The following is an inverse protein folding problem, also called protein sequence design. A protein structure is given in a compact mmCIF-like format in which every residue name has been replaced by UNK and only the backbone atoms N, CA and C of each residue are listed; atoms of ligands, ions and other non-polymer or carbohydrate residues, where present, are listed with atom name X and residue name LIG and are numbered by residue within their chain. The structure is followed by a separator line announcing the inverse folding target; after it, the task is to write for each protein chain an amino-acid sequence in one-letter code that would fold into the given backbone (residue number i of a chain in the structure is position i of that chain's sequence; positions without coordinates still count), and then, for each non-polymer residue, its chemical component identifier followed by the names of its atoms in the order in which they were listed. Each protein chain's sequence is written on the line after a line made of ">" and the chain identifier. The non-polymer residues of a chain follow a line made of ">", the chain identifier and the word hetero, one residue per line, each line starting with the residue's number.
data_IF_684253292991
#
_entry.id   IF_684253292991
#
_cell.length_a   1.000
_cell.length_b   1.000
_cell.length_c   1.000
_cell.angle_alpha   90.00
_cell.angle_beta   90.00
_cell.angle_gamma   90.00
#
_symmetry.space_group_name_H-M   'P 1'
#
loop_
_entity.id
_entity.type
_entity.pdbx_description
1 polymer ?
#
# COMPACT_ATOMS: atom_id res chain seq x y z
N UNK A 1 24.20 -15.54 42.11
CA UNK A 1 23.96 -15.97 41.21
C UNK A 1 23.58 -14.82 39.93
N UNK A 2 24.21 -13.55 39.44
CA UNK A 2 23.76 -12.73 38.49
C UNK A 2 22.62 -13.22 37.37
N UNK A 3 21.58 -12.65 37.20
CA UNK A 3 20.45 -12.53 36.60
C UNK A 3 20.77 -11.99 35.26
N UNK A 4 20.82 -13.36 33.99
CA UNK A 4 21.21 -12.30 32.85
C UNK A 4 19.83 -12.12 31.95
N UNK A 5 19.11 -11.43 32.53
CA UNK A 5 17.72 -10.78 32.30
C UNK A 5 18.33 -9.93 30.84
N UNK A 6 18.44 -10.18 29.83
CA UNK A 6 18.59 -9.23 28.46
C UNK A 6 17.28 -8.70 28.09
N UNK A 7 17.36 -7.28 27.77
CA UNK A 7 16.32 -6.33 27.70
C UNK A 7 15.48 -7.13 26.52
N UNK A 8 14.55 -7.07 27.02
CA UNK A 8 13.01 -7.84 25.33
C UNK A 8 13.42 -7.53 24.32
N UNK A 9 13.76 -8.25 23.28
CA UNK A 9 14.39 -7.72 22.20
C UNK A 9 13.00 -7.66 21.50
N UNK A 10 12.80 -6.21 20.86
CA UNK A 10 11.72 -5.59 19.90
C UNK A 10 11.61 -6.57 18.82
N UNK A 11 10.65 -7.23 18.41
CA UNK A 11 10.21 -8.48 17.45
C UNK A 11 9.63 -7.97 16.22
N UNK A 12 9.46 -6.56 16.58
CA UNK A 12 8.39 -6.19 15.24
C UNK A 12 8.87 -4.92 14.60
N UNK A 13 10.44 -4.47 14.57
CA UNK A 13 11.09 -4.01 13.85
C UNK A 13 10.76 -3.57 12.25
N UNK A 14 9.88 -4.44 11.86
CA UNK A 14 9.70 -4.15 10.55
C UNK A 14 8.98 -3.88 9.78
N UNK A 15 8.67 -2.64 9.76
CA UNK A 15 8.01 -2.02 8.76
C UNK A 15 7.20 -2.35 7.64
N UNK A 16 7.49 -3.32 6.47
CA UNK A 16 7.38 -3.93 5.24
C UNK A 16 6.38 -4.82 5.69
N UNK A 17 6.12 -5.41 6.88
CA UNK A 17 5.41 -6.66 7.26
C UNK A 17 4.93 -6.84 8.54
N UNK A 18 3.51 -6.33 8.66
CA UNK A 18 2.69 -6.31 9.96
C UNK A 18 1.42 -7.14 10.25
N UNK A 19 1.62 -7.77 11.46
CA UNK A 19 0.20 -8.70 12.34
C UNK A 19 -0.55 -8.37 12.91
N UNK A 20 -0.98 -6.92 13.51
CA UNK A 20 -2.14 -6.32 13.78
C UNK A 20 -3.35 -6.19 13.01
N UNK A 21 -3.95 -6.57 13.43
CA UNK A 21 -5.77 -6.03 12.78
C UNK A 21 -5.98 -5.07 13.21
N UNK A 22 -5.78 -4.35 11.33
CA UNK A 22 -6.00 -3.18 10.71
C UNK A 22 -4.22 -1.81 11.12
N UNK A 23 -3.46 -3.06 11.40
CA UNK A 23 -1.87 -2.34 11.49
C UNK A 23 -1.39 -1.30 10.53
N UNK A 24 -1.11 -0.40 10.28
CA UNK A 24 -0.59 0.71 9.23
C UNK A 24 1.12 0.88 9.48
N UNK A 25 1.59 0.62 8.12
CA UNK A 25 3.21 1.15 8.04
C UNK A 25 3.67 2.42 8.64
N UNK A 26 4.06 2.37 9.33
CA UNK A 26 5.09 3.93 9.79
C UNK A 26 5.37 5.05 8.65
N UNK A 27 4.85 5.82 8.65
CA UNK A 27 5.61 6.76 7.34
C UNK A 27 7.27 7.33 7.89
N UNK A 28 8.08 7.13 6.42
CA UNK A 28 9.36 7.34 6.56
C UNK A 28 9.04 8.82 6.53
N UNK A 29 10.64 9.23 7.24
CA UNK A 29 10.91 10.75 7.38
C UNK A 29 10.85 11.94 6.17
N UNK A 30 11.31 11.01 5.04
CA UNK A 30 11.45 11.62 3.35
C UNK A 30 10.15 11.33 2.67
N UNK A 31 8.81 10.85 3.31
CA UNK A 31 7.35 10.81 2.89
C UNK A 31 6.66 12.10 2.06
N UNK A 32 6.44 12.17 0.88
CA UNK A 32 5.80 13.01 0.62
C UNK A 32 4.88 14.07 0.96
N UNK A 33 4.52 13.40 2.42
CA UNK A 33 3.45 14.32 2.55
C UNK A 33 2.17 13.29 2.86
N UNK A 34 1.48 13.21 1.66
CA UNK A 34 0.57 12.55 1.46
C UNK A 34 0.15 11.25 2.03
N UNK A 35 -1.43 11.17 2.25
CA UNK A 35 -1.76 10.41 3.61
C UNK A 35 -3.15 9.33 2.87
N UNK A 36 -3.41 9.45 1.30
CA UNK A 36 -4.61 8.78 0.79
C UNK A 36 -4.36 7.21 1.49
N UNK A 37 -3.39 6.88 1.52
CA UNK A 37 -3.26 5.42 2.04
C UNK A 37 -4.52 5.36 3.30
N UNK A 38 -3.72 5.74 4.35
CA UNK A 38 -4.28 6.22 5.46
C UNK A 38 -5.67 6.47 5.87
N UNK A 39 -6.16 7.90 4.91
CA UNK A 39 -7.47 8.22 4.72
C UNK A 39 -8.40 7.19 3.88
N UNK A 40 -7.99 6.77 3.13
CA UNK A 40 -8.44 5.52 2.52
C UNK A 40 -9.32 4.65 3.42
N UNK A 41 -8.54 4.00 3.95
CA UNK A 41 -8.89 3.15 5.06
C UNK A 41 -9.39 3.80 6.33
N UNK A 42 -9.62 4.97 6.65
CA UNK A 42 -9.89 5.45 7.75
C UNK A 42 -11.51 5.25 6.90
N UNK A 43 -11.79 6.13 5.95
CA UNK A 43 -13.32 6.06 5.29
C UNK A 43 -13.84 4.84 4.95
N UNK A 44 -13.14 3.63 4.38
CA UNK A 44 -13.23 1.91 4.63
C UNK A 44 -13.87 2.30 5.64
N UNK A 45 -13.15 2.11 7.07
CA UNK A 45 -13.81 1.80 7.97
C UNK A 45 -15.13 2.48 9.00
N UNK A 46 -15.60 3.94 7.82
CA UNK A 46 -16.26 4.60 8.73
C UNK A 46 -17.76 3.91 8.03
N UNK A 47 -17.56 3.81 6.46
CA UNK A 47 -18.78 3.39 5.77
C UNK A 47 -18.85 2.05 5.74
N UNK A 48 -18.04 1.40 6.04
CA UNK A 48 -18.33 -0.77 6.47
C UNK A 48 -19.25 -0.21 7.99
N UNK A 49 -20.39 -0.86 7.63
CA UNK A 49 -21.63 -0.87 8.49
C UNK A 49 -21.13 -2.07 9.54
N UNK A 50 -20.52 -2.02 10.97
CA UNK A 50 -20.75 -2.82 12.08
C UNK A 50 -22.22 -2.83 12.30
N UNK A 51 -23.32 -3.22 11.10
CA UNK A 51 -24.15 -3.72 11.39
C UNK A 51 -24.59 -5.22 10.94
N UNK A 52 -25.24 -6.07 11.62
CA UNK A 52 -25.53 -7.28 12.21
C UNK A 52 -26.95 -7.84 11.13
N UNK A 53 -27.37 -6.84 10.25
CA UNK A 53 -28.21 -7.28 8.97
C UNK A 53 -27.51 -7.53 7.74
N UNK A 54 -28.95 -8.58 7.27
CA UNK A 54 -28.26 -8.71 6.08
C UNK A 54 -28.00 -8.08 4.64
N UNK A 55 -27.51 -8.61 4.12
CA UNK A 55 -27.03 -7.55 2.64
C UNK A 55 -28.02 -7.31 2.01
N UNK A 56 -29.75 -7.79 1.98
CA UNK A 56 -30.41 -7.87 1.47
C UNK A 56 -31.54 -6.85 1.80
N UNK A 57 -31.23 -6.71 3.19
CA UNK A 57 -31.99 -5.55 4.37
C UNK A 57 -31.42 -4.06 4.34
N UNK A 58 -29.74 -4.59 3.69
CA UNK A 58 -29.41 -3.44 3.38
C UNK A 58 -29.54 -2.76 1.91
N UNK A 59 -29.75 -3.25 1.21
CA UNK A 59 -30.24 -2.50 -0.27
C UNK A 59 -31.56 -2.31 -0.41
N UNK A 60 -32.26 -2.97 0.76
CA UNK A 60 -33.54 -2.16 0.33
C UNK A 60 -33.83 -1.40 1.03
N UNK A 61 -33.28 -0.51 1.70
CA UNK A 61 -33.16 0.82 2.29
C UNK A 61 -32.45 2.12 1.87
N UNK A 62 -31.55 1.06 0.99
CA UNK A 62 -30.99 2.26 0.12
C UNK A 62 -31.90 3.20 -1.02
N UNK A 63 -32.11 4.08 -0.31
CA UNK A 63 -32.29 5.40 -0.67
C UNK A 63 -31.55 5.30 -2.13
N UNK A 64 -32.07 5.68 -3.67
CA UNK A 64 -31.78 5.68 -4.92
C UNK A 64 -31.58 7.47 -5.07
N UNK A 65 -31.95 7.87 -4.59
CA UNK A 65 -33.00 9.60 -5.08
C UNK A 65 -31.65 10.40 -5.41
N UNK A 66 -30.52 10.11 -5.11
CA UNK A 66 -29.21 11.16 -5.56
C UNK A 66 -28.36 10.36 -5.75
N UNK A 67 -27.64 9.67 -6.53
CA UNK A 67 -26.45 8.82 -6.79
C UNK A 67 -25.76 9.45 -7.99
N UNK A 68 -24.73 10.27 -7.39
CA UNK A 68 -24.02 11.00 -8.03
C UNK A 68 -22.98 9.88 -8.94
N UNK A 69 -22.99 9.67 -10.31
CA UNK A 69 -22.49 8.52 -11.03
C UNK A 69 -21.20 8.99 -11.60
N UNK A 70 -20.76 10.45 -11.39
CA UNK A 70 -19.60 10.73 -11.70
C UNK A 70 -18.38 9.83 -11.72
N UNK A 71 -17.41 9.52 -12.72
CA UNK A 71 -16.56 8.81 -12.93
C UNK A 71 -15.57 8.91 -11.81
N UNK A 72 -14.91 10.05 -11.49
CA UNK A 72 -14.01 10.39 -10.29
C UNK A 72 -14.37 9.55 -8.89
N UNK A 73 -15.86 10.38 -8.56
CA UNK A 73 -16.51 9.68 -7.25
C UNK A 73 -16.37 8.05 -7.16
N UNK A 74 -16.59 7.33 -8.80
CA UNK A 74 -16.66 5.73 -8.60
C UNK A 74 -15.28 5.34 -8.80
N UNK A 75 -14.41 5.88 -8.97
CA UNK A 75 -13.05 5.54 -8.56
C UNK A 75 -12.37 5.67 -7.66
N UNK A 76 -12.95 6.84 -7.04
CA UNK A 76 -12.60 7.04 -5.88
C UNK A 76 -13.24 5.88 -4.45
N UNK A 77 -14.56 5.78 -4.78
CA UNK A 77 -14.46 5.18 -3.94
C UNK A 77 -14.78 3.50 -4.41
N UNK A 78 -14.43 3.17 -5.28
CA UNK A 78 -13.23 1.62 -5.67
C UNK A 78 -12.03 1.42 -5.20
N UNK A 79 -11.42 2.59 -5.44
CA UNK A 79 -10.07 2.65 -4.30
C UNK A 79 -9.72 2.72 -2.74
N UNK A 80 -11.39 3.35 -2.90
CA UNK A 80 -10.97 2.92 -0.75
C UNK A 80 -11.77 1.56 -0.82
N UNK A 81 -12.66 1.18 -1.65
CA UNK A 81 -12.92 -0.42 -0.73
C UNK A 81 -11.98 -1.30 -1.08
N UNK A 82 -10.77 -1.04 -2.28
CA UNK A 82 -9.77 -2.21 -2.49
C UNK A 82 -9.13 -2.25 -1.59
N UNK A 83 -8.42 -1.17 -1.27
CA UNK A 83 -7.43 -0.36 -0.07
C UNK A 83 -8.51 -1.25 1.25
N UNK A 84 -9.33 -0.69 1.77
CA UNK A 84 -10.11 -1.82 2.99
C UNK A 84 -10.01 -2.72 3.15
N UNK A 85 -10.77 -3.82 2.13
CA UNK A 85 -10.69 -4.85 1.86
C UNK A 85 -9.50 -5.58 1.82
N UNK A 86 -8.34 -5.10 1.19
CA UNK A 86 -7.21 -5.62 0.56
C UNK A 86 -6.09 -5.52 2.12
N UNK A 87 -6.47 -4.66 3.24
CA UNK A 87 -5.34 -4.73 3.78
C UNK A 87 -5.67 -4.02 5.02
N UNK A 88 -6.87 -4.29 5.82
CA UNK A 88 -7.01 -4.38 7.15
C UNK A 88 -6.42 -5.52 8.03
N UNK A 89 -6.10 -6.70 7.21
CA UNK A 89 -4.96 -7.82 8.03
C UNK A 89 -6.59 -8.85 9.16
N UNK A 90 -7.44 -8.84 8.79
CA UNK A 90 -8.93 -9.49 9.35
C UNK A 90 -8.49 -10.64 9.99
N UNK A 91 -7.41 -11.58 9.41
CA UNK A 91 -6.50 -12.76 10.33
C UNK A 91 -5.82 -12.69 11.22
N UNK A 92 -5.02 -11.64 11.63
CA UNK A 92 -4.09 -11.57 12.68
C UNK A 92 -3.04 -11.95 11.78
N UNK A 93 -2.34 -12.80 10.27
CA UNK A 93 -1.24 -13.11 10.19
C UNK A 93 -0.50 -11.95 9.72
N UNK A 94 0.99 -12.29 9.35
CA UNK A 94 1.83 -11.58 9.22
C UNK A 94 1.26 -10.93 7.54
N UNK A 95 0.98 -9.62 7.59
CA UNK A 95 0.83 -9.15 6.27
C UNK A 95 1.74 -8.26 6.00
N UNK A 96 1.80 -7.99 4.18
CA UNK A 96 2.99 -7.18 3.34
C UNK A 96 2.22 -6.48 2.88
N UNK A 97 2.18 -4.82 3.35
CA UNK A 97 2.18 -3.68 2.29
C UNK A 97 2.59 -3.68 0.80
N UNK A 98 3.54 -4.38 0.94
CA UNK A 98 4.68 -4.33 -0.76
C UNK A 98 3.96 -5.86 -1.28
N UNK A 99 3.63 -6.01 -2.81
CA UNK A 99 3.71 -6.94 -2.77
C UNK A 99 5.08 -8.23 -3.23
N UNK A 100 5.07 -9.01 -2.79
CA UNK A 100 5.97 -10.00 -3.23
C UNK A 100 7.10 -10.08 -4.22
N UNK A 101 5.96 -9.80 -5.62
CA UNK A 101 6.52 -9.47 -7.07
C UNK A 101 5.91 -8.19 -7.73
N UNK A 102 6.66 -7.16 -7.36
CA UNK A 102 6.19 -5.84 -8.43
C UNK A 102 6.19 -5.59 -9.38
N UNK A 103 5.10 -5.93 -10.00
CA UNK A 103 4.78 -6.18 -11.42
C UNK A 103 4.68 -4.54 -12.30
N UNK A 104 4.18 -3.71 -11.53
CA UNK A 104 4.27 -1.99 -11.94
C UNK A 104 5.88 -2.10 -12.45
N UNK A 105 6.71 -1.76 -11.68
CA UNK A 105 7.91 -1.90 -11.44
C UNK A 105 8.33 -2.05 -12.35
N UNK A 106 8.48 -3.50 -12.77
CA UNK A 106 8.66 -4.27 -13.74
C UNK A 106 8.30 -3.85 -14.98
N UNK A 107 7.34 -3.80 -15.47
CA UNK A 107 6.52 -3.50 -16.71
C UNK A 107 6.66 -2.09 -16.85
N UNK A 108 7.06 -0.65 -15.90
CA UNK A 108 7.65 0.13 -16.20
C UNK A 108 9.01 0.20 -16.77
N UNK A 109 9.62 -0.67 -16.07
CA UNK A 109 10.98 -0.80 -16.54
C UNK A 109 11.22 -1.52 -17.58
N UNK A 110 10.74 -2.62 -18.32
CA UNK A 110 10.44 -2.66 -19.59
C UNK A 110 9.83 -1.79 -20.70
N UNK A 111 9.03 -1.13 -20.39
CA UNK A 111 8.22 -0.43 -21.11
C UNK A 111 9.54 1.13 -21.34
N UNK A 112 10.02 1.37 -20.24
CA UNK A 112 11.72 2.77 -20.35
C UNK A 112 12.33 1.50 -21.34
N UNK A 113 12.72 0.82 -20.92
CA UNK A 113 13.54 -0.09 -21.97
C UNK A 113 13.29 -0.16 -23.24
N UNK A 114 12.24 -0.54 -23.59
CA UNK A 114 11.80 -0.53 -24.80
C UNK A 114 11.37 0.76 -25.75
N UNK A 115 10.94 1.92 -25.05
CA UNK A 115 10.85 2.83 -25.19
C UNK A 115 12.17 3.95 -25.38
N UNK A 116 12.31 3.70 -24.45
CA UNK A 116 13.79 4.96 -24.74
C UNK A 116 15.08 3.83 -25.15
N UNK A 117 15.35 2.75 -25.44
CA UNK A 117 16.11 1.74 -25.57
C UNK A 117 17.14 1.63 -24.48
N UNK A 118 17.60 0.54 -24.01
CA UNK A 118 18.63 0.24 -23.18
C UNK A 118 20.15 0.44 -23.68
N UNK A 119 20.65 2.10 -23.56
CA UNK A 119 22.04 2.62 -24.09
C UNK A 119 23.24 2.34 -22.86
N UNK A 120 23.93 1.37 -23.17
CA UNK A 120 25.08 1.13 -22.27
C UNK A 120 26.09 2.26 -22.67
N UNK A 121 25.92 3.13 -21.41
CA UNK A 121 27.47 4.13 -21.22
C UNK A 121 28.67 3.72 -22.65
N UNK A 122 28.93 4.28 -23.31
CA UNK A 122 30.25 4.84 -23.56
C UNK A 122 31.42 3.91 -22.80
N UNK A 123 32.46 3.22 -23.21
CA UNK A 123 33.65 3.12 -22.68
C UNK A 123 34.35 4.75 -22.85
N UNK A 124 34.83 5.16 -21.32
CA UNK A 124 35.73 5.97 -21.22
C UNK A 124 37.26 5.45 -21.17
N UNK A 125 37.44 5.56 -22.29
CA UNK A 125 39.00 5.36 -22.35
C UNK A 125 39.98 6.94 -21.93
N UNK A 126 40.20 6.90 -20.51
CA UNK A 126 41.35 8.08 -20.18
C UNK A 126 42.81 7.86 -20.88
N UNK A 127 42.43 8.36 -22.32
CA UNK A 127 43.72 8.69 -22.99
C UNK A 127 44.60 8.99 -22.69
N UNK A 128 45.69 9.33 -21.54
CA UNK A 128 46.64 9.73 -20.68
C UNK A 128 47.49 10.04 -21.77
N UNK A 129 47.59 11.29 -22.70
CA UNK A 129 48.54 12.15 -23.49
C UNK A 129 50.04 12.14 -22.52
N UNK A 130 50.69 10.93 -22.87
CA UNK A 130 52.28 11.83 -22.48
C UNK A 130 52.41 11.74 -22.98
N UNK A 131 53.23 13.85 -22.54
CA UNK A 131 54.25 14.78 -23.12
C UNK A 131 55.57 13.74 -22.91
#
# INVERSE_FOLDING_TARGET
>A
MMSTLSPPIITALNNGTLSGMRAMPAKDINADGNSVFSMSRRRFNRVMPLSTQSNTIQQEKKWYGVSNRDASRVTESARVAEIGIGTTNSSLNPFSFKSSAERNTRNQALTRVRAGGAVVPLKKTKSTQIF
#
